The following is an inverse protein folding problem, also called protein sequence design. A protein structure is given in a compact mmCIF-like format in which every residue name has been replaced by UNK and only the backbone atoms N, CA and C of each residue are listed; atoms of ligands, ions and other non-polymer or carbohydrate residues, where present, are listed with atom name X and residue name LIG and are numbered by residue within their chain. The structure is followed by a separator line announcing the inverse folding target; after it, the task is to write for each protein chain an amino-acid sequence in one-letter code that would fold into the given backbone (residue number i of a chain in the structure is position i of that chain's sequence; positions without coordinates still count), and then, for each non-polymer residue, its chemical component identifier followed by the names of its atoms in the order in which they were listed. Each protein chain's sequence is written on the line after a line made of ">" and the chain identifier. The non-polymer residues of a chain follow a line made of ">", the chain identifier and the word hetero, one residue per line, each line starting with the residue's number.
data_IF_791262743958
#
_entry.id   IF_791262743958
#
_cell.length_a   1.000
_cell.length_b   1.000
_cell.length_c   1.000
_cell.angle_alpha   90.00
_cell.angle_beta   90.00
_cell.angle_gamma   90.00
#
_symmetry.space_group_name_H-M   'P 1'
#
loop_
_entity.id
_entity.type
_entity.pdbx_description
1 polymer ?
#
# COMPACT_ATOMS: atom_id res chain seq x y z
N UNK A 1 7.17 43.63 16.43
CA UNK A 1 7.75 44.30 17.50
C UNK A 1 7.71 42.62 18.27
N UNK A 2 9.19 42.78 18.26
CA UNK A 2 10.10 41.30 18.87
C UNK A 2 10.01 40.99 20.07
N UNK A 3 10.35 39.95 20.53
CA UNK A 3 10.50 39.72 21.70
C UNK A 3 11.48 38.06 21.61
N UNK A 4 12.54 37.76 21.65
CA UNK A 4 13.33 37.05 21.94
C UNK A 4 13.11 36.57 23.37
N UNK A 5 13.39 34.98 24.13
CA UNK A 5 13.32 35.12 25.27
C UNK A 5 14.53 33.81 25.06
N UNK A 6 15.94 34.22 25.48
CA UNK A 6 17.11 33.05 25.65
C UNK A 6 16.57 32.31 27.30
N UNK A 7 17.22 31.31 27.49
CA UNK A 7 16.85 30.36 28.83
C UNK A 7 18.09 29.45 28.62
N UNK A 8 19.24 29.45 29.03
CA UNK A 8 19.84 29.05 29.98
C UNK A 8 20.23 27.53 30.35
N UNK A 9 20.95 27.19 30.19
CA UNK A 9 21.83 25.78 30.14
C UNK A 9 22.46 25.40 32.12
N UNK A 10 21.73 24.29 32.66
CA UNK A 10 22.58 24.41 33.99
C UNK A 10 23.31 23.01 34.03
N UNK A 11 24.75 22.98 34.02
CA UNK A 11 25.27 21.79 34.23
C UNK A 11 24.82 21.07 35.93
N UNK A 12 25.00 19.50 35.25
CA UNK A 12 25.11 18.92 36.77
C UNK A 12 26.43 17.94 37.04
N UNK A 13 26.82 18.49 38.08
CA UNK A 13 28.18 18.39 38.73
C UNK A 13 28.08 16.24 38.57
N UNK A 14 29.45 15.75 38.72
CA UNK A 14 29.66 14.41 38.64
C UNK A 14 30.04 14.38 40.50
N UNK A 15 29.82 12.91 41.23
CA UNK A 15 31.03 13.40 42.29
C UNK A 15 32.01 12.54 42.26
N UNK A 16 32.98 12.45 42.87
CA UNK A 16 34.40 11.70 42.54
C UNK A 16 34.15 10.30 43.73
N UNK A 17 34.86 9.44 43.24
CA UNK A 17 35.31 8.47 43.95
C UNK A 17 36.73 8.55 44.71
N UNK A 18 36.06 8.48 46.73
CA UNK A 18 37.67 8.44 47.13
C UNK A 18 38.00 6.79 47.23
N UNK A 19 39.10 6.52 47.58
CA UNK A 19 39.89 5.19 47.86
C UNK A 19 39.98 5.08 49.56
N UNK A 20 40.32 4.07 49.50
CA UNK A 20 40.51 3.16 50.80
C UNK A 20 41.02 1.76 50.51
N UNK A 21 41.93 0.98 50.44
CA UNK A 21 42.86 1.07 51.13
C UNK A 21 42.84 -0.22 52.46
N UNK A 22 43.24 -1.25 52.00
CA UNK A 22 44.22 -2.45 52.85
C UNK A 22 43.50 -2.90 54.18
N UNK A 23 43.26 -4.31 53.97
CA UNK A 23 44.29 -5.06 54.65
C UNK A 23 44.20 -6.68 54.51
N UNK A 24 44.71 -7.83 54.44
CA UNK A 24 45.04 -8.81 54.42
C UNK A 24 45.18 -9.82 55.77
N UNK A 25 44.80 -10.51 55.71
CA UNK A 25 44.31 -11.74 56.44
C UNK A 25 44.06 -13.00 55.78
N UNK A 26 45.02 -14.37 55.84
CA UNK A 26 44.85 -15.63 55.68
C UNK A 26 43.77 -16.21 55.74
N UNK A 27 43.79 -17.06 54.92
CA UNK A 27 43.16 -18.86 54.90
C UNK A 27 42.02 -18.92 55.23
N UNK A 28 41.12 -19.60 54.27
CA UNK A 28 40.36 -21.14 54.00
C UNK A 28 39.71 -21.59 52.88
N UNK A 29 40.03 -22.74 52.05
CA UNK A 29 39.30 -22.67 50.80
C UNK A 29 37.96 -22.89 51.12
N UNK A 30 37.26 -21.83 50.88
CA UNK A 30 35.67 -22.09 50.77
C UNK A 30 35.18 -22.27 49.54
N UNK A 31 34.47 -23.34 48.86
CA UNK A 31 34.04 -23.24 47.80
C UNK A 31 32.96 -22.62 47.67
N UNK A 32 32.47 -21.55 47.35
CA UNK A 32 31.90 -20.53 46.56
C UNK A 32 31.14 -20.73 45.54
N UNK A 33 30.75 -21.41 45.17
CA UNK A 33 29.71 -21.15 43.81
C UNK A 33 29.09 -19.98 43.50
N UNK A 34 29.68 -19.34 43.23
CA UNK A 34 29.11 -18.15 42.24
C UNK A 34 28.29 -18.52 41.09
N UNK A 35 26.92 -18.84 41.68
CA UNK A 35 25.78 -18.39 40.25
C UNK A 35 25.64 -16.71 39.94
N UNK A 36 26.86 -16.40 39.01
CA UNK A 36 26.34 -15.39 38.33
C UNK A 36 24.94 -15.10 37.72
N UNK A 37 23.93 -14.85 38.31
CA UNK A 37 23.15 -14.76 37.29
C UNK A 37 23.27 -13.50 36.48
N UNK A 38 23.03 -13.32 35.07
CA UNK A 38 23.21 -12.27 34.59
C UNK A 38 21.83 -12.10 33.79
N UNK A 39 21.23 -11.36 34.71
CA UNK A 39 19.56 -10.80 34.03
C UNK A 39 19.96 -9.70 32.61
N UNK A 40 20.08 -10.21 31.75
CA UNK A 40 20.12 -9.20 30.55
C UNK A 40 18.09 -8.14 30.11
N UNK A 41 18.67 -7.58 31.21
CA UNK A 41 17.37 -6.90 31.09
C UNK A 41 18.06 -5.99 29.44
N UNK A 42 16.53 -6.26 28.61
CA UNK A 42 16.86 -5.76 27.55
C UNK A 42 15.80 -4.39 27.48
N UNK A 43 16.01 -3.30 27.60
CA UNK A 43 14.77 -2.18 27.64
C UNK A 43 14.85 -2.16 26.11
N UNK A 44 13.76 -2.55 25.88
CA UNK A 44 13.87 -2.25 24.35
C UNK A 44 12.88 -1.10 24.49
N UNK A 45 13.35 0.17 23.91
CA UNK A 45 12.36 1.29 24.05
C UNK A 45 12.32 1.52 22.44
N UNK A 46 11.07 1.40 21.88
CA UNK A 46 10.81 1.21 20.65
C UNK A 46 9.88 2.53 21.14
N UNK A 47 10.23 3.53 19.58
CA UNK A 47 9.00 5.06 19.80
C UNK A 47 8.36 4.44 18.22
N UNK A 48 6.74 4.20 19.16
CA UNK A 48 5.73 4.30 18.51
C UNK A 48 5.18 5.75 17.51
N UNK A 49 5.27 5.82 16.53
CA UNK A 49 4.35 6.66 15.83
C UNK A 49 3.27 6.29 15.21
N UNK A 50 2.59 6.29 15.85
CA UNK A 50 1.02 6.42 15.38
C UNK A 50 0.79 7.60 14.46
N UNK A 51 0.79 7.91 13.13
CA UNK A 51 0.12 8.67 12.78
C UNK A 51 -1.06 8.49 12.14
N UNK A 52 -1.95 8.84 13.03
CA UNK A 52 -3.29 8.57 12.55
C UNK A 52 -4.19 9.63 11.30
N UNK A 53 -3.20 9.96 9.95
CA UNK A 53 -4.44 10.28 9.65
C UNK A 53 -5.86 10.31 9.42
N UNK A 54 -6.47 11.11 10.11
CA UNK A 54 -7.62 10.61 9.36
C UNK A 54 -8.86 12.18 8.84
N UNK A 55 -8.62 11.64 7.47
CA UNK A 55 -9.17 12.51 7.20
C UNK A 55 -10.27 12.75 6.58
N UNK A 56 -11.13 13.28 7.50
CA UNK A 56 -13.06 13.14 6.96
C UNK A 56 -12.98 14.15 6.50
N UNK A 57 -13.15 14.17 4.81
CA UNK A 57 -13.76 14.94 4.02
C UNK A 57 -15.76 14.56 4.19
N UNK A 58 -16.16 15.81 4.96
CA UNK A 58 -17.51 16.11 5.25
C UNK A 58 -17.61 16.80 3.63
N UNK A 59 -18.06 15.97 2.53
CA UNK A 59 -19.00 17.00 1.69
C UNK A 59 -20.17 17.21 2.08
N UNK A 60 -20.29 19.07 2.47
CA UNK A 60 -21.36 19.31 2.80
C UNK A 60 -22.08 20.02 1.74
N UNK A 61 -23.16 19.09 1.19
CA UNK A 61 -23.76 19.77 -0.25
C UNK A 61 -24.47 20.95 0.24
N UNK A 62 -23.94 21.89 0.47
CA UNK A 62 -24.80 23.53 -0.50
C UNK A 62 -25.79 23.15 -1.50
N UNK A 63 -26.93 22.79 -0.85
CA UNK A 63 -28.29 22.83 -1.98
C UNK A 63 -29.25 24.57 -1.95
N UNK A 64 -28.26 24.95 -2.55
CA UNK A 64 -28.51 26.48 -2.80
C UNK A 64 -30.44 26.50 -3.44
N UNK A 65 -31.33 26.36 -3.37
CA UNK A 65 -32.52 26.38 -3.90
C UNK A 65 -32.53 28.02 -4.62
N UNK A 66 -32.13 28.42 -5.68
CA UNK A 66 -32.51 29.75 -6.18
C UNK A 66 -33.72 29.47 -7.25
N UNK A 67 -34.65 30.12 -7.01
CA UNK A 67 -35.76 30.50 -8.14
C UNK A 67 -35.43 31.04 -8.94
N UNK A 68 -34.98 30.29 -10.16
CA UNK A 68 -34.40 30.84 -11.53
C UNK A 68 -35.61 31.38 -12.68
N UNK A 69 -36.84 30.42 -12.23
CA UNK A 69 -37.93 31.11 -12.62
C UNK A 69 -38.67 32.56 -12.84
N UNK A 70 -38.21 33.21 -11.45
CA UNK A 70 -38.15 34.58 -11.57
C UNK A 70 -37.19 35.60 -12.16
N UNK A 71 -35.94 34.92 -12.51
CA UNK A 71 -34.97 35.74 -13.13
C UNK A 71 -35.30 34.88 -14.43
N UNK A 72 -36.03 34.20 -15.28
CA UNK A 72 -35.87 33.79 -16.58
C UNK A 72 -37.10 34.47 -17.17
N UNK A 73 -38.55 34.91 -16.21
CA UNK A 73 -39.38 35.71 -15.99
C UNK A 73 -39.06 36.84 -16.92
N UNK A 74 -37.88 37.84 -16.33
CA UNK A 74 -37.84 38.77 -15.82
C UNK A 74 -36.96 39.26 -17.55
N UNK A 75 -36.06 38.09 -17.24
CA UNK A 75 -34.80 38.62 -18.69
C UNK A 75 -34.52 37.00 -19.67
N UNK A 76 -35.60 36.10 -19.93
CA UNK A 76 -35.52 35.28 -20.45
C UNK A 76 -34.93 35.48 -21.79
N UNK A 77 -35.66 36.48 -22.59
CA UNK A 77 -35.23 37.16 -23.91
C UNK A 77 -34.25 37.58 -24.04
N UNK A 78 -33.27 38.26 -22.84
CA UNK A 78 -32.03 38.71 -23.20
C UNK A 78 -30.43 37.34 -23.16
N UNK A 79 -30.47 36.98 -24.27
CA UNK A 79 -28.91 36.49 -24.83
C UNK A 79 -28.19 36.97 -24.35
N UNK A 80 -27.67 37.34 -23.43
CA UNK A 80 -26.31 38.02 -22.46
C UNK A 80 -26.81 36.93 -21.60
N UNK A 81 -27.83 37.08 -20.78
CA UNK A 81 -27.96 36.43 -19.74
C UNK A 81 -28.44 35.18 -19.29
N UNK A 82 -29.48 34.85 -20.44
CA UNK A 82 -29.91 33.43 -20.50
C UNK A 82 -29.77 32.84 -22.16
N UNK A 83 -28.59 31.82 -22.21
CA UNK A 83 -28.81 31.17 -23.60
C UNK A 83 -29.72 30.14 -24.24
N UNK A 84 -30.39 30.32 -25.17
CA UNK A 84 -31.14 28.87 -25.36
C UNK A 84 -30.42 28.06 -25.90
N UNK A 85 -29.73 26.80 -25.31
CA UNK A 85 -28.52 25.75 -25.39
C UNK A 85 -30.09 24.54 -26.33
N UNK A 86 -29.93 23.95 -27.17
CA UNK A 86 -30.91 23.66 -28.02
C UNK A 86 -29.99 21.47 -27.37
N UNK A 87 -31.14 21.05 -26.90
CA UNK A 87 -30.51 19.39 -26.80
C UNK A 87 -30.15 18.71 -27.66
N UNK A 88 -30.31 19.44 -28.92
CA UNK A 88 -29.88 18.40 -30.80
C UNK A 88 -28.34 19.30 -30.11
N UNK A 89 -27.71 20.05 -29.52
CA UNK A 89 -26.38 20.37 -29.79
C UNK A 89 -25.02 19.03 -29.26
N UNK A 90 -24.47 18.94 -30.40
CA UNK A 90 -23.28 17.51 -30.25
C UNK A 90 -22.47 17.35 -28.72
N UNK A 91 -22.32 18.94 -27.88
CA UNK A 91 -21.86 18.42 -26.81
C UNK A 91 -22.85 17.98 -25.87
N UNK A 92 -24.23 17.98 -25.77
CA UNK A 92 -25.16 17.30 -25.10
C UNK A 92 -25.46 15.48 -25.68
N UNK A 93 -24.93 15.53 -26.49
CA UNK A 93 -25.09 14.05 -27.02
C UNK A 93 -24.17 12.90 -26.87
N UNK A 94 -23.16 13.19 -25.87
CA UNK A 94 -22.09 12.63 -25.46
C UNK A 94 -22.15 12.92 -24.27
N UNK A 95 -21.90 11.32 -23.71
CA UNK A 95 -21.42 11.65 -22.11
C UNK A 95 -19.97 11.05 -21.51
N UNK A 96 -19.66 11.95 -21.00
CA UNK A 96 -18.38 11.68 -20.02
C UNK A 96 -18.23 11.11 -19.01
N UNK A 97 -17.43 9.91 -18.54
CA UNK A 97 -17.88 9.19 -17.61
C UNK A 97 -16.53 9.33 -16.59
N UNK A 98 -16.54 9.69 -15.83
CA UNK A 98 -15.09 10.21 -14.97
C UNK A 98 -14.46 8.74 -14.11
N UNK A 99 -12.93 8.32 -14.30
CA UNK A 99 -12.85 7.13 -13.86
C UNK A 99 -11.47 7.96 -12.77
N UNK A 100 -11.25 7.27 -11.45
CA UNK A 100 -10.64 7.47 -10.63
C UNK A 100 -10.33 5.85 -10.09
N UNK A 101 -8.89 6.01 -9.27
CA UNK A 101 -8.21 4.31 -8.87
C UNK A 101 -8.06 5.25 -7.53
N UNK A 102 -8.90 4.92 -6.89
CA UNK A 102 -9.33 5.35 -4.97
C UNK A 102 -8.01 4.13 -4.82
N UNK A 103 -7.38 4.51 -3.49
CA UNK A 103 -6.26 3.89 -2.66
C UNK A 103 -4.99 3.48 -3.31
N UNK A 104 -4.80 4.17 -4.72
CA UNK A 104 -3.51 4.25 -5.07
C UNK A 104 -2.91 5.46 -4.64
N UNK A 105 -1.37 5.38 -4.27
CA UNK A 105 -0.57 6.48 -4.37
C UNK A 105 0.38 5.90 -5.99
N UNK A 106 1.31 6.88 -6.60
CA UNK A 106 1.93 7.29 -7.41
C UNK A 106 2.80 5.61 -7.19
N UNK A 107 3.83 6.09 -6.34
CA UNK A 107 4.65 5.52 -5.47
C UNK A 107 4.45 3.87 -5.80
N UNK A 108 3.82 3.37 -4.81
CA UNK A 108 2.68 2.12 -4.91
C UNK A 108 2.26 1.62 -6.29
N UNK A 109 1.77 1.96 -6.75
CA UNK A 109 1.04 2.21 -8.39
C UNK A 109 2.36 1.81 -9.61
N UNK A 110 3.33 2.83 -9.22
CA UNK A 110 5.08 2.79 -9.83
C UNK A 110 5.58 1.17 -10.01
N UNK A 111 5.58 0.60 -8.63
CA UNK A 111 6.42 -0.04 -8.38
C UNK A 111 5.69 -1.64 -8.43
N UNK A 112 4.36 -1.52 -8.72
CA UNK A 112 3.77 -3.19 -8.99
C UNK A 112 2.57 -3.38 -10.03
N UNK A 113 2.72 -2.07 -10.73
CA UNK A 113 1.64 -2.16 -11.85
C UNK A 113 2.30 -1.70 -12.51
N UNK A 114 1.81 -2.13 -14.23
CA UNK A 114 2.24 -2.16 -15.64
C UNK A 114 1.26 -1.63 -15.81
N UNK A 115 -0.02 -1.51 -15.72
CA UNK A 115 -1.06 -0.61 -16.43
C UNK A 115 -2.56 -1.17 -15.67
N UNK A 116 -3.59 -0.71 -16.00
CA UNK A 116 -5.04 -0.31 -15.44
C UNK A 116 -5.63 -0.55 -16.97
N UNK A 117 -6.80 -0.83 -17.46
CA UNK A 117 -7.24 -1.34 -18.53
C UNK A 117 -8.69 -0.92 -17.73
N UNK A 118 -9.54 0.27 -18.20
CA UNK A 118 -10.56 0.34 -18.13
C UNK A 118 -11.15 0.11 -19.42
N UNK A 119 -12.45 -0.95 -19.23
CA UNK A 119 -13.36 -0.94 -20.39
C UNK A 119 -14.88 -0.74 -20.13
N UNK A 120 -15.10 0.07 -21.03
CA UNK A 120 -16.66 0.46 -21.13
C UNK A 120 -17.59 -0.35 -22.37
N UNK A 121 -18.63 -0.66 -22.26
CA UNK A 121 -19.05 -0.68 -23.18
C UNK A 121 -20.76 -0.60 -22.68
N UNK A 122 -21.81 0.28 -23.76
CA UNK A 122 -22.89 0.87 -23.64
C UNK A 122 -23.56 0.13 -24.91
N UNK A 123 -24.64 -0.76 -24.89
CA UNK A 123 -25.94 -0.94 -25.57
C UNK A 123 -26.73 -0.27 -25.64
N UNK A 124 -26.81 0.49 -26.54
CA UNK A 124 -27.87 1.48 -27.29
C UNK A 124 -29.34 1.19 -27.25
N UNK A 125 -30.42 1.75 -27.70
CA UNK A 125 -31.62 0.96 -28.08
C UNK A 125 -32.09 0.84 -29.42
N UNK A 126 -31.13 1.42 -30.13
CA UNK A 126 -31.15 1.06 -31.62
C UNK A 126 -30.31 -0.47 -32.04
N UNK A 127 -29.66 -0.82 -30.70
CA UNK A 127 -29.14 -2.21 -30.95
C UNK A 127 -27.65 -1.94 -31.02
N UNK A 128 -27.29 -0.89 -31.21
CA UNK A 128 -25.79 -1.06 -31.58
C UNK A 128 -24.64 -0.68 -29.91
N UNK A 129 -23.92 -1.09 -30.18
CA UNK A 129 -22.58 -1.29 -29.32
C UNK A 129 -22.20 -0.31 -29.15
N UNK A 130 -21.41 0.61 -28.28
CA UNK A 130 -20.30 1.69 -28.01
C UNK A 130 -19.41 0.70 -27.09
N UNK A 131 -18.35 0.89 -27.68
CA UNK A 131 -17.60 0.10 -26.40
C UNK A 131 -16.36 1.49 -26.68
N UNK A 132 -15.54 1.89 -25.86
CA UNK A 132 -14.79 2.82 -24.92
C UNK A 132 -13.64 2.19 -24.10
N UNK A 133 -12.29 2.36 -23.88
CA UNK A 133 -10.92 2.02 -23.23
C UNK A 133 -10.37 3.15 -22.75
N UNK A 134 -10.22 3.22 -21.40
CA UNK A 134 -8.93 3.73 -21.01
C UNK A 134 -7.96 3.03 -20.29
N UNK A 135 -6.67 3.14 -20.73
CA UNK A 135 -5.45 2.50 -20.20
C UNK A 135 -4.44 2.95 -19.09
N UNK A 136 -4.39 3.37 -18.38
CA UNK A 136 -3.78 3.95 -17.10
C UNK A 136 -2.15 3.44 -16.39
N UNK A 137 -1.29 3.67 -17.00
CA UNK A 137 0.12 3.36 -16.90
C UNK A 137 0.77 4.13 -16.16
N UNK A 138 1.86 3.74 -15.43
CA UNK A 138 2.09 4.68 -14.33
C UNK A 138 2.41 6.13 -14.75
N UNK A 139 3.00 6.19 -15.74
CA UNK A 139 3.19 8.11 -16.61
C UNK A 139 1.72 8.96 -16.55
N UNK A 140 1.10 7.78 -17.03
CA UNK A 140 -0.57 8.78 -17.26
C UNK A 140 -0.85 8.85 -16.21
N UNK A 141 -0.65 7.80 -14.95
CA UNK A 141 -1.31 8.34 -13.67
C UNK A 141 -0.82 9.61 -13.02
N UNK A 142 0.33 9.29 -13.32
CA UNK A 142 1.40 10.63 -12.44
C UNK A 142 1.08 11.88 -12.88
N UNK A 143 0.52 11.85 -14.46
CA UNK A 143 0.64 13.08 -15.20
C UNK A 143 -1.31 13.92 -14.71
N UNK A 144 -2.16 12.92 -14.72
CA UNK A 144 -3.04 13.10 -14.90
C UNK A 144 -4.50 13.45 -13.35
N UNK A 145 -3.60 13.78 -12.47
CA UNK A 145 -4.13 13.68 -11.34
C UNK A 145 -4.89 12.25 -10.77
N UNK A 146 -4.89 11.43 -11.46
CA UNK A 146 -5.95 10.12 -10.97
C UNK A 146 -7.37 10.88 -11.38
N UNK A 147 -7.44 11.37 -12.75
CA UNK A 147 -8.48 11.42 -13.41
C UNK A 147 -8.15 11.48 -14.61
N UNK A 148 -9.32 10.20 -15.48
CA UNK A 148 -9.24 9.82 -16.59
C UNK A 148 -10.76 9.52 -16.96
N UNK A 149 -10.83 9.71 -18.51
CA UNK A 149 -12.37 9.88 -19.03
C UNK A 149 -12.70 8.62 -19.97
N UNK A 150 -13.63 8.03 -19.67
CA UNK A 150 -14.49 7.21 -20.89
C UNK A 150 -15.50 7.88 -21.49
N UNK A 151 -15.96 7.85 -22.70
CA UNK A 151 -16.96 8.48 -23.45
C UNK A 151 -17.66 7.56 -24.12
N UNK A 152 -19.02 8.27 -24.47
CA UNK A 152 -20.15 7.47 -25.19
C UNK A 152 -21.36 8.72 -25.63
N UNK A 153 -21.24 8.37 -27.22
CA UNK A 153 -22.59 9.31 -27.52
C UNK A 153 -23.87 8.67 -27.19
N UNK A 154 -24.60 9.91 -27.73
CA UNK A 154 -26.64 9.60 -27.43
C UNK A 154 -27.07 8.70 -28.55
N UNK A 155 -26.71 8.62 -29.50
CA UNK A 155 -26.82 7.20 -30.60
C UNK A 155 -28.59 6.92 -30.59
N UNK A 156 -29.54 8.29 -30.18
CA UNK A 156 -30.54 8.00 -30.37
C UNK A 156 -31.76 7.25 -29.09
N UNK A 157 -31.06 7.30 -28.13
CA UNK A 157 -31.25 6.83 -26.78
C UNK A 157 -32.10 7.72 -25.95
N UNK A 158 -33.63 7.08 -26.37
CA UNK A 158 -35.13 8.36 -26.30
C UNK A 158 -35.25 7.88 -24.71
N UNK A 159 -35.27 7.03 -24.22
CA UNK A 159 -35.24 6.41 -22.42
C UNK A 159 -33.71 7.02 -21.81
N UNK A 160 -34.38 8.11 -21.10
CA UNK A 160 -32.82 8.55 -20.09
C UNK A 160 -32.50 7.19 -19.27
N UNK A 161 -32.75 6.48 -18.60
CA UNK A 161 -32.40 5.52 -17.77
C UNK A 161 -31.52 4.03 -18.54
N UNK A 162 -32.26 3.85 -19.50
CA UNK A 162 -31.41 3.10 -20.62
C UNK A 162 -30.26 3.85 -20.92
N UNK A 163 -30.26 5.73 -21.32
CA UNK A 163 -29.13 5.96 -21.71
C UNK A 163 -28.16 5.85 -20.60
N UNK A 164 -28.50 6.22 -19.47
CA UNK A 164 -27.34 6.25 -18.73
C UNK A 164 -26.56 4.87 -18.00
N UNK A 165 -27.42 3.96 -18.47
CA UNK A 165 -26.83 2.58 -18.36
C UNK A 165 -25.69 2.19 -18.92
N UNK A 166 -24.83 1.52 -18.59
CA UNK A 166 -23.52 1.08 -19.22
C UNK A 166 -22.75 -0.15 -18.36
N UNK A 167 -21.92 -0.82 -18.68
CA UNK A 167 -21.16 -1.96 -18.10
C UNK A 167 -19.75 -1.83 -18.19
N UNK A 168 -18.98 -2.01 -17.48
CA UNK A 168 -17.35 -1.91 -17.57
C UNK A 168 -16.56 -2.74 -17.01
N UNK A 169 -15.60 -3.09 -16.74
CA UNK A 169 -14.73 -4.29 -16.99
C UNK A 169 -13.48 -3.53 -16.21
N UNK A 170 -12.71 -4.28 -15.61
CA UNK A 170 -11.49 -3.43 -14.68
C UNK A 170 -10.48 -4.70 -15.09
N UNK A 171 -8.99 -4.59 -15.79
CA UNK A 171 -8.08 -5.60 -15.44
C UNK A 171 -6.72 -4.36 -15.22
N UNK A 172 -6.36 -5.12 -14.19
CA UNK A 172 -5.01 -4.99 -13.29
C UNK A 172 -4.16 -5.78 -13.94
N UNK A 173 -2.64 -4.71 -14.60
CA UNK A 173 -2.00 -5.69 -14.82
C UNK A 173 -0.90 -5.27 -13.78
N UNK A 174 0.19 -6.54 -13.30
CA UNK A 174 1.37 -6.75 -12.45
C UNK A 174 2.07 -6.78 -13.37
N UNK A 175 3.43 -6.37 -12.90
CA UNK A 175 4.62 -6.78 -12.81
C UNK A 175 4.73 -8.03 -12.83
N UNK A 176 5.54 -9.08 -13.48
CA UNK A 176 5.93 -10.32 -13.56
C UNK A 176 4.47 -11.37 -14.16
N UNK A 177 3.89 -10.46 -15.10
CA UNK A 177 2.83 -10.94 -15.87
C UNK A 177 1.54 -11.41 -15.42
N UNK A 178 1.20 -10.65 -13.87
CA UNK A 178 0.22 -11.25 -13.81
C UNK A 178 -0.98 -10.31 -14.05
N UNK A 179 -2.46 -10.55 -14.50
CA UNK A 179 -3.53 -10.08 -14.66
C UNK A 179 -5.00 -10.27 -13.90
N UNK A 180 -5.31 -9.46 -13.35
CA UNK A 180 -6.91 -9.66 -12.65
C UNK A 180 -7.87 -8.96 -13.45
N UNK A 181 -8.67 -9.91 -13.70
CA UNK A 181 -9.68 -9.32 -14.04
C UNK A 181 -10.96 -9.30 -13.98
N UNK A 182 -11.39 -8.14 -13.53
CA UNK A 182 -13.03 -8.34 -13.18
C UNK A 182 -13.91 -8.77 -13.66
N UNK A 183 -15.19 -8.96 -13.01
CA UNK A 183 -16.50 -9.47 -14.13
C UNK A 183 -16.64 -8.12 -14.84
N UNK A 184 -18.16 -8.24 -15.48
CA UNK A 184 -18.75 -6.84 -16.17
C UNK A 184 -19.33 -6.25 -14.97
N UNK A 185 -19.39 -5.03 -14.45
CA UNK A 185 -20.35 -4.46 -13.52
C UNK A 185 -20.59 -3.65 -14.33
N UNK A 186 -22.44 -3.28 -14.19
CA UNK A 186 -23.56 -2.50 -14.56
C UNK A 186 -22.46 -1.22 -13.65
N UNK A 187 -23.26 0.34 -14.62
CA UNK A 187 -23.24 1.00 -13.48
C UNK A 187 -24.20 2.28 -14.66
N UNK A 188 -24.49 3.05 -13.52
CA UNK A 188 -25.33 4.41 -14.29
C UNK A 188 -24.89 5.33 -13.57
N UNK A 189 -23.44 5.79 -12.90
CA UNK A 189 -22.96 7.21 -12.64
C UNK A 189 -22.53 7.94 -13.35
N UNK A 190 -21.92 9.00 -13.60
CA UNK A 190 -21.34 9.49 -14.39
C UNK A 190 -19.75 9.78 -13.71
N UNK A 191 -19.55 8.59 -12.42
CA UNK A 191 -18.03 8.97 -11.73
C UNK A 191 -17.69 7.67 -10.98
N UNK A 192 -16.48 6.81 -12.17
CA UNK A 192 -16.48 5.26 -11.29
C UNK A 192 -15.01 5.53 -10.30
N UNK A 193 -15.16 5.50 -8.97
CA UNK A 193 -14.37 5.68 -8.45
C UNK A 193 -13.44 3.63 -8.07
N UNK A 194 -12.73 3.38 -8.75
CA UNK A 194 -12.34 1.96 -8.74
C UNK A 194 -11.35 1.78 -7.62
N UNK A 195 -11.77 0.45 -6.57
CA UNK A 195 -10.72 0.15 -5.94
C UNK A 195 -10.28 -0.87 -6.22
N UNK A 196 -8.42 -1.25 -6.05
CA UNK A 196 -7.73 -2.71 -6.45
C UNK A 196 -8.26 -3.43 -5.58
N UNK A 197 -8.28 -5.16 -6.27
CA UNK A 197 -8.81 -6.03 -5.45
C UNK A 197 -7.86 -6.47 -4.70
N UNK A 198 -6.77 -5.63 -4.25
CA UNK A 198 -5.69 -6.48 -3.06
C UNK A 198 -5.42 -5.05 -2.27
N UNK A 199 -5.07 -5.39 -1.08
CA UNK A 199 -4.02 -4.59 -0.22
C UNK A 199 -2.82 -4.92 -0.07
N UNK A 200 -1.73 -4.02 -0.03
CA UNK A 200 -0.84 -4.21 0.31
C UNK A 200 -0.58 -4.76 2.53
N UNK A 201 0.13 -5.76 2.48
CA UNK A 201 0.29 -5.98 3.85
C UNK A 201 2.25 -5.87 4.03
N UNK A 202 2.36 -5.24 4.86
CA UNK A 202 4.29 -5.20 5.43
C UNK A 202 4.77 -6.11 5.77
N UNK A 203 5.79 -6.90 5.42
CA UNK A 203 6.25 -7.84 6.43
C UNK A 203 8.03 -7.72 7.01
N UNK A 204 7.99 -7.42 8.04
CA UNK A 204 9.64 -7.08 8.19
C UNK A 204 10.01 -8.23 8.78
N UNK A 205 10.87 -8.50 7.70
CA UNK A 205 11.99 -9.82 7.99
C UNK A 205 13.37 -9.35 9.21
N UNK A 206 13.66 -9.97 10.18
CA UNK A 206 14.37 -9.52 11.04
C UNK A 206 15.53 -11.05 11.20
N UNK A 207 17.03 -10.86 11.51
CA UNK A 207 17.46 -11.74 12.22
C UNK A 207 18.56 -11.25 12.79
N UNK A 208 19.18 -12.09 13.64
CA UNK A 208 20.22 -12.27 14.41
C UNK A 208 21.35 -12.61 14.00
N UNK A 209 22.32 -11.22 13.26
CA UNK A 209 23.41 -11.13 12.92
C UNK A 209 24.92 -12.48 13.39
N UNK A 210 24.48 -12.49 14.84
CA UNK A 210 25.34 -13.57 15.68
C UNK A 210 25.33 -14.98 15.36
N UNK A 211 24.11 -15.08 15.37
CA UNK A 211 23.39 -16.51 14.89
C UNK A 211 23.60 -16.64 13.18
N UNK A 212 23.25 -15.49 12.63
CA UNK A 212 23.98 -15.80 11.48
C UNK A 212 25.14 -16.32 10.16
N UNK A 213 26.20 -15.73 11.33
CA UNK A 213 27.71 -15.48 11.46
C UNK A 213 27.59 -17.08 11.99
N UNK A 214 27.60 -17.34 12.96
CA UNK A 214 27.68 -18.35 13.18
C UNK A 214 27.12 -19.92 12.53
N UNK A 215 25.95 -19.78 12.11
CA UNK A 215 25.59 -20.70 10.93
C UNK A 215 25.98 -20.38 9.03
N UNK A 216 27.45 -19.74 9.22
CA UNK A 216 27.89 -19.27 8.14
C UNK A 216 27.03 -18.34 7.02
N UNK A 217 25.89 -17.87 7.43
CA UNK A 217 25.08 -17.43 5.90
C UNK A 217 25.72 -15.78 5.46
N UNK A 218 25.70 -15.65 4.30
CA UNK A 218 25.94 -14.89 3.46
C UNK A 218 24.93 -13.66 3.10
N UNK A 219 23.96 -14.59 2.81
CA UNK A 219 22.81 -14.15 2.26
C UNK A 219 21.59 -14.92 2.17
N UNK A 220 20.26 -14.73 2.38
CA UNK A 220 18.58 -15.46 2.13
C UNK A 220 18.15 -14.77 1.30
N UNK A 221 17.31 -15.47 0.44
CA UNK A 221 16.05 -15.58 -0.72
C UNK A 221 14.96 -15.59 -0.11
N UNK A 222 14.22 -15.08 0.46
CA UNK A 222 12.98 -14.96 1.15
C UNK A 222 11.65 -14.92 -0.21
N UNK A 223 10.70 -16.04 -0.19
CA UNK A 223 10.05 -16.42 -1.41
C UNK A 223 8.30 -16.33 -0.94
N UNK A 224 7.67 -14.89 -0.66
CA UNK A 224 6.81 -14.90 -0.29
C UNK A 224 5.19 -15.27 -1.69
N UNK A 225 4.85 -16.58 -1.17
CA UNK A 225 3.72 -16.75 -1.98
C UNK A 225 2.08 -16.33 -1.58
N UNK A 226 1.18 -15.37 -2.38
CA UNK A 226 0.35 -14.77 -1.68
C UNK A 226 -1.33 -15.18 -2.64
N UNK A 227 -2.00 -14.55 -2.36
CA UNK A 227 -3.61 -14.88 -3.35
C UNK A 227 -3.85 -14.21 -3.37
N UNK A 228 -4.44 -13.79 -4.93
CA UNK A 228 -5.33 -12.61 -5.34
C UNK A 228 -6.71 -12.97 -6.56
N UNK A 229 -8.09 -13.11 -5.56
CA UNK A 229 -8.84 -13.52 -6.52
C UNK A 229 -8.62 -15.27 -7.06
N UNK A 230 -8.09 -16.04 -6.30
CA UNK A 230 -7.38 -17.40 -6.67
C UNK A 230 -6.15 -17.60 -7.50
N UNK A 231 -5.51 -16.22 -7.74
CA UNK A 231 -4.55 -16.91 -8.67
C UNK A 231 -3.18 -15.99 -7.89
N UNK A 232 -2.01 -16.91 -7.96
CA UNK A 232 -0.79 -16.99 -6.57
C UNK A 232 0.22 -15.80 -7.40
N UNK A 233 0.61 -15.08 -6.80
CA UNK A 233 1.50 -14.43 -6.62
C UNK A 233 2.70 -14.20 -6.05
N UNK A 234 4.07 -14.45 -6.42
CA UNK A 234 5.34 -14.76 -5.66
C UNK A 234 5.85 -13.38 -6.26
N UNK A 235 6.36 -12.75 -4.90
CA UNK A 235 7.06 -12.03 -4.49
C UNK A 235 8.64 -12.21 -3.40
N UNK A 236 9.74 -12.10 -4.24
CA UNK A 236 10.94 -12.04 -3.68
C UNK A 236 11.75 -11.16 -3.08
N UNK A 237 12.43 -11.20 -2.22
CA UNK A 237 13.27 -10.41 -1.76
C UNK A 237 14.74 -10.99 -1.01
N UNK A 238 16.01 -10.57 -1.42
CA UNK A 238 17.06 -10.73 -0.83
C UNK A 238 17.72 -9.82 0.58
N UNK A 239 18.09 -10.89 1.59
CA UNK A 239 18.70 -9.70 2.78
C UNK A 239 19.96 -10.32 2.67
N UNK A 240 20.96 -9.28 3.01
CA UNK A 240 22.38 -9.54 3.31
C UNK A 240 22.28 -9.57 4.98
N UNK A 241 23.66 -10.81 5.10
CA UNK A 241 23.89 -10.73 6.89
C UNK A 241 24.61 -9.91 6.80
N UNK A 242 24.54 -8.44 7.20
CA UNK A 242 25.00 -7.22 7.57
C UNK A 242 24.71 -6.78 8.96
N UNK A 243 25.78 -6.51 9.53
CA UNK A 243 25.50 -5.66 11.08
C UNK A 243 24.70 -6.47 11.96
N UNK A 244 24.75 -6.25 13.24
CA UNK A 244 24.13 -7.46 13.97
C UNK A 244 22.76 -7.78 14.01
N UNK A 245 22.09 -6.73 13.63
CA UNK A 245 20.48 -6.98 13.16
C UNK A 245 20.07 -6.50 11.68
N UNK A 246 20.63 -7.55 11.13
CA UNK A 246 19.87 -7.31 9.73
C UNK A 246 18.48 -7.69 9.48
N UNK A 247 17.70 -6.47 8.86
CA UNK A 247 16.45 -6.31 8.42
C UNK A 247 16.45 -5.86 7.04
N UNK A 248 15.01 -5.86 6.56
CA UNK A 248 14.06 -6.03 5.54
C UNK A 248 12.72 -5.78 5.72
N UNK A 249 12.64 -4.54 4.95
CA UNK A 249 10.86 -4.58 4.81
C UNK A 249 10.62 -4.66 3.79
N UNK A 250 9.62 -5.69 3.46
CA UNK A 250 8.52 -5.88 2.11
C UNK A 250 7.66 -5.89 1.89
N UNK A 251 6.67 -5.07 1.39
CA UNK A 251 5.62 -4.96 1.29
C UNK A 251 4.85 -5.89 0.08
N UNK A 252 4.37 -6.86 0.30
CA UNK A 252 3.41 -7.91 -0.38
C UNK A 252 2.27 -7.45 -0.62
N UNK A 253 1.95 -7.91 -1.85
CA UNK A 253 0.51 -7.62 -2.94
C UNK A 253 -0.61 -8.79 -1.72
N UNK A 254 -2.23 -8.79 -1.15
CA UNK A 254 -2.68 -10.09 -0.86
C UNK A 254 -3.86 -9.60 -1.49
N UNK A 255 -5.07 -10.75 -1.59
CA UNK A 255 -6.58 -10.39 -1.42
C UNK A 255 -7.13 -9.67 -0.86
N UNK A 256 -8.00 -9.09 -0.99
CA UNK A 256 -8.88 -8.68 0.16
C UNK A 256 -9.66 -9.65 1.23
N UNK A 257 -9.84 -10.76 0.67
CA UNK A 257 -10.79 -12.12 0.81
C UNK A 257 -9.60 -13.34 1.26
N UNK A 258 -7.93 -12.74 0.60
CA UNK A 258 -6.95 -14.13 0.83
C UNK A 258 -7.35 -14.83 1.79
N UNK A 259 -6.41 -15.91 1.46
CA UNK A 259 -6.00 -16.90 2.12
C UNK A 259 -4.54 -16.25 2.74
N UNK A 260 -4.62 -16.94 3.94
CA UNK A 260 -2.70 -16.03 4.29
C UNK A 260 -1.67 -16.71 3.57
N UNK A 261 -0.20 -16.07 3.17
CA UNK A 261 0.44 -16.29 1.91
C UNK A 261 1.51 -17.66 2.86
N UNK A 262 2.25 -17.88 1.81
CA UNK A 262 3.13 -19.07 2.08
C UNK A 262 4.28 -18.25 2.21
N UNK A 263 5.34 -18.35 3.25
CA UNK A 263 7.07 -18.07 3.18
C UNK A 263 7.83 -19.24 3.13
N UNK A 264 8.62 -19.09 2.06
CA UNK A 264 9.52 -20.37 1.96
C UNK A 264 10.94 -19.36 2.23
N UNK A 265 12.35 -19.88 2.64
CA UNK A 265 13.27 -19.00 2.78
C UNK A 265 14.52 -20.14 2.06
N UNK A 266 15.55 -19.67 1.64
CA UNK A 266 16.58 -20.01 1.07
C UNK A 266 18.22 -19.58 1.46
N UNK A 267 18.70 -19.92 2.62
CA UNK A 267 20.09 -20.05 3.05
C UNK A 267 21.23 -20.01 2.32
N UNK A 268 22.08 -18.81 1.69
CA UNK A 268 23.34 -19.43 1.09
C UNK A 268 24.22 -18.69 2.21
N UNK A 269 24.56 -20.10 2.17
CA UNK A 269 26.48 -19.92 3.16
C UNK A 269 27.12 -20.12 2.55
N UNK A 270 28.70 -19.39 3.35
CA UNK A 270 29.75 -19.70 2.54
C UNK A 270 30.42 -21.24 2.31
N UNK A 271 31.01 -21.54 1.29
CA UNK A 271 31.79 -22.55 0.34
C UNK A 271 30.21 -23.31 -0.89
N UNK A 272 29.30 -22.03 -0.79
CA UNK A 272 28.01 -22.58 -2.12
C UNK A 272 27.27 -23.69 -1.32
N UNK A 273 27.06 -23.41 -0.46
CA UNK A 273 25.75 -24.34 0.31
C UNK A 273 24.94 -23.91 0.49
N UNK A 274 23.71 -24.06 -0.17
CA UNK A 274 22.48 -23.61 0.26
C UNK A 274 21.46 -25.16 1.01
N UNK A 275 20.66 -23.90 1.77
CA UNK A 275 19.28 -24.81 2.89
C UNK A 275 18.11 -24.00 2.91
N UNK A 276 17.10 -25.07 2.42
CA UNK A 276 15.86 -24.88 2.02
C UNK A 276 14.77 -24.85 3.11
N UNK A 277 14.36 -23.98 3.60
CA UNK A 277 12.98 -24.31 4.23
C UNK A 277 11.77 -24.97 3.67
N UNK A 278 10.57 -25.53 4.15
CA UNK A 278 9.62 -26.12 3.63
C UNK A 278 9.10 -24.96 4.18
N UNK A 279 7.76 -24.83 2.74
CA UNK A 279 7.04 -23.49 2.98
C UNK A 279 6.10 -23.31 4.02
N UNK A 280 5.85 -22.56 4.61
CA UNK A 280 5.04 -22.47 6.09
C UNK A 280 4.02 -21.30 6.13
N UNK A 281 3.23 -21.13 6.87
CA UNK A 281 2.20 -20.44 6.29
C UNK A 281 2.41 -18.84 7.11
N UNK A 282 2.10 -17.91 6.72
CA UNK A 282 2.23 -16.32 7.12
C UNK A 282 1.28 -16.06 8.45
N UNK A 283 1.84 -16.20 9.42
CA UNK A 283 0.96 -16.09 10.88
C UNK A 283 1.40 -14.62 10.87
N UNK A 284 2.14 -13.89 11.13
CA UNK A 284 2.28 -12.54 11.24
C UNK A 284 2.74 -11.77 10.07
N UNK A 285 3.29 -10.56 11.10
CA UNK A 285 4.21 -9.32 10.17
C UNK A 285 5.31 -9.76 10.32
N UNK A 286 5.87 -10.21 11.15
CA UNK A 286 7.51 -10.31 10.88
C UNK A 286 7.79 -12.27 10.63
N UNK A 287 8.88 -11.89 9.68
CA UNK A 287 9.83 -13.25 9.62
C UNK A 287 11.03 -13.47 9.85
N UNK A 288 11.46 -14.50 10.95
CA UNK A 288 12.61 -14.58 11.38
C UNK A 288 13.50 -15.70 10.19
N UNK A 289 14.61 -14.70 9.55
CA UNK A 289 15.00 -15.35 8.95
C UNK A 289 16.86 -15.86 9.18
N UNK A 290 16.74 -16.25 10.94
CA UNK A 290 18.01 -16.54 11.31
C UNK A 290 17.48 -18.31 12.13
N UNK A 291 16.50 -18.60 11.98
CA UNK A 291 15.99 -19.83 12.31
C UNK A 291 16.35 -20.94 11.10
N UNK A 292 17.64 -21.05 10.82
CA UNK A 292 17.86 -22.41 10.13
C UNK A 292 16.78 -23.94 10.36
N UNK A 293 16.74 -24.54 9.15
CA UNK A 293 15.71 -26.00 9.51
C UNK A 293 17.31 -26.84 10.13
N UNK A 294 16.91 -27.98 11.29
CA UNK A 294 18.01 -28.40 11.65
C UNK A 294 19.12 -29.26 11.09
N UNK A 295 18.67 -29.85 9.43
CA UNK A 295 19.62 -29.69 8.61
C UNK A 295 20.74 -29.27 7.97
N UNK A 296 20.53 -27.63 8.56
CA UNK A 296 21.41 -26.69 8.39
C UNK A 296 22.56 -25.87 9.23
N UNK A 297 22.73 -26.57 10.59
CA UNK A 297 23.40 -26.18 11.82
C UNK A 297 24.69 -27.39 11.55
N UNK A 298 25.44 -26.87 10.94
CA UNK A 298 27.34 -27.12 10.83
C UNK A 298 28.22 -26.86 12.02
#
# INVERSE_FOLDING_TARGET
>A
AAKTSTASAAAAKKPSVSNAVKKAAAKKPSFSLVASYQMKNIKRSGKMVYQMNHFRSETQGFTMTENIGSLYRRYGNDSRIFKAVTIDDAVFKQREILVTLDGQDTATFTKYMNFVTVKMEKNHQSGETTNDEVVITPEIFNQSNNSFSLNYGYKGDTNRDQWLDYQYQVIWSFHGGLEIRSEWNKANSPMLALYPPYRYRGLTIEGEGEQLQAAKVRHAVITVNSQIEGKQITTQATIKNQGPAPALHLDIPEGLNGQPGEVSIIWFLKGGKKVTSSPQKLEGDIIYWDELPEGGRI
#
